data_IF_890997160497
#
_entry.id   IF_890997160497
#
_cell.length_a   1.000
_cell.length_b   1.000
_cell.length_c   1.000
_cell.angle_alpha   90.00
_cell.angle_beta   90.00
_cell.angle_gamma   90.00
#
_symmetry.space_group_name_H-M   'P 1'
#
loop_
_entity.id
_entity.type
_entity.pdbx_description
1 polymer ?
#
# COMPACT_ATOMS: atom_id res chain seq x y z
N UNK A 1 -7.35 -0.88 -60.98
CA UNK A 1 -7.83 0.30 -59.99
C UNK A 1 -8.51 0.44 -59.25
N UNK A 2 -8.59 1.13 -58.06
CA UNK A 2 -9.46 1.32 -56.46
C UNK A 2 -10.49 0.29 -55.63
N UNK A 3 -9.75 -0.33 -54.70
CA UNK A 3 -10.28 -0.63 -53.67
C UNK A 3 -11.29 0.34 -53.39
N UNK A 4 -12.62 0.10 -52.27
CA UNK A 4 -12.63 0.48 -51.26
C UNK A 4 -13.53 -0.63 -50.55
N UNK A 5 -13.25 -1.04 -49.27
CA UNK A 5 -13.81 -1.30 -48.20
C UNK A 5 -14.64 -0.82 -47.46
N UNK A 6 -15.87 -1.93 -47.22
CA UNK A 6 -17.29 -1.75 -46.30
C UNK A 6 -16.47 -1.81 -44.73
N UNK A 7 -16.32 -0.58 -44.33
CA UNK A 7 -16.19 -0.18 -42.97
C UNK A 7 -17.54 -0.52 -41.79
N UNK A 8 -17.80 -1.29 -41.60
CA UNK A 8 -18.85 -1.66 -40.64
C UNK A 8 -18.82 -0.65 -39.39
N UNK A 9 -19.25 0.44 -39.29
CA UNK A 9 -19.29 1.58 -38.10
C UNK A 9 -19.43 1.03 -36.84
N UNK A 10 -19.02 0.37 -36.17
CA UNK A 10 -19.15 0.46 -34.89
C UNK A 10 -19.06 1.61 -34.39
N UNK A 11 -19.77 2.47 -34.14
CA UNK A 11 -20.89 3.68 -33.56
C UNK A 11 -20.40 3.24 -32.16
N UNK A 12 -19.27 3.11 -31.25
CA UNK A 12 -19.01 2.96 -30.10
C UNK A 12 -20.02 4.21 -29.46
N UNK A 13 -20.77 4.23 -28.97
CA UNK A 13 -21.47 5.09 -28.18
C UNK A 13 -21.09 5.47 -26.96
N UNK A 14 -20.25 6.81 -26.60
CA UNK A 14 -19.32 7.06 -25.90
C UNK A 14 -21.11 8.08 -24.94
N UNK A 15 -21.65 6.81 -24.33
CA UNK A 15 -22.49 7.06 -23.49
C UNK A 15 -21.35 7.99 -22.45
N UNK A 16 -21.77 9.61 -22.33
CA UNK A 16 -21.04 10.47 -21.33
C UNK A 16 -20.39 9.86 -19.86
N UNK A 17 -19.26 10.53 -20.00
CA UNK A 17 -18.29 9.44 -18.59
C UNK A 17 -19.19 9.70 -17.12
N UNK A 18 -20.23 10.44 -16.91
CA UNK A 18 -20.77 11.13 -15.51
C UNK A 18 -21.52 9.50 -14.84
N UNK A 19 -21.52 8.48 -15.37
CA UNK A 19 -22.06 7.29 -15.21
C UNK A 19 -21.51 5.93 -14.70
N UNK A 20 -20.79 5.93 -15.22
CA UNK A 20 -19.39 4.02 -14.98
C UNK A 20 -19.18 3.41 -13.99
N UNK A 21 -18.28 4.62 -12.89
CA UNK A 21 -17.99 4.04 -11.96
C UNK A 21 -18.17 4.88 -10.62
N UNK A 22 -18.34 4.47 -9.55
CA UNK A 22 -18.18 5.35 -8.00
C UNK A 22 -16.58 5.97 -8.37
N UNK A 23 -16.99 7.39 -7.38
CA UNK A 23 -16.21 8.30 -7.17
C UNK A 23 -14.84 7.43 -6.10
N UNK A 24 -13.48 7.62 -6.43
CA UNK A 24 -12.99 6.63 -5.54
C UNK A 24 -11.75 7.53 -4.47
N UNK A 25 -12.45 7.00 -3.21
CA UNK A 25 -11.37 7.97 -2.02
C UNK A 25 -10.40 7.01 -1.13
N UNK A 26 -9.28 7.71 -0.68
CA UNK A 26 -8.52 6.40 0.26
C UNK A 26 -8.70 7.35 1.84
N UNK A 27 -8.75 6.69 2.76
CA UNK A 27 -9.68 7.23 4.29
C UNK A 27 -8.75 7.02 4.97
N UNK A 28 -8.27 7.57 6.10
CA UNK A 28 -7.60 6.79 7.63
C UNK A 28 -8.50 5.90 8.40
N UNK A 29 -8.63 4.90 8.61
CA UNK A 29 -9.22 3.77 9.23
C UNK A 29 -9.44 4.55 10.46
N UNK A 30 -10.86 4.14 11.38
CA UNK A 30 -11.35 4.97 12.13
C UNK A 30 -10.92 6.19 12.48
N UNK A 31 -11.40 7.11 11.58
CA UNK A 31 -10.61 8.64 11.20
C UNK A 31 -11.96 9.23 10.61
N UNK A 32 -11.42 10.70 10.54
CA UNK A 32 -12.22 11.34 10.27
C UNK A 32 -12.00 12.00 8.62
N UNK A 33 -12.87 11.94 7.59
CA UNK A 33 -11.92 12.75 6.59
C UNK A 33 -13.28 12.78 5.56
N UNK A 34 -13.07 14.28 4.76
CA UNK A 34 -13.71 15.19 3.80
C UNK A 34 -13.25 14.52 2.53
N UNK A 35 -14.45 14.25 1.88
CA UNK A 35 -14.73 14.04 0.38
C UNK A 35 -14.94 14.79 -0.54
N UNK A 36 -14.28 15.50 -1.56
CA UNK A 36 -15.15 16.19 -2.19
C UNK A 36 -15.21 15.56 -3.52
N UNK A 37 -16.81 15.90 -4.13
CA UNK A 37 -17.21 15.41 -5.55
C UNK A 37 -18.54 16.51 -5.65
N UNK A 38 -18.45 16.54 -7.27
CA UNK A 38 -19.48 17.20 -7.89
C UNK A 38 -20.84 16.08 -8.17
N UNK A 39 -21.76 16.93 -8.16
CA UNK A 39 -23.50 16.76 -8.76
C UNK A 39 -23.24 17.60 -9.99
N UNK A 40 -24.18 16.65 -10.92
CA UNK A 40 -24.69 17.07 -12.24
C UNK A 40 -26.08 17.28 -11.99
N UNK A 41 -26.59 18.40 -12.58
CA UNK A 41 -28.34 18.31 -13.10
C UNK A 41 -28.83 16.70 -14.04
N UNK A 42 -29.91 16.76 -14.16
CA UNK A 42 -30.49 15.50 -14.53
C UNK A 42 -30.01 15.06 -15.97
N UNK A 43 -29.58 16.18 -16.75
CA UNK A 43 -29.82 16.11 -18.09
C UNK A 43 -27.61 16.00 -17.92
N UNK A 44 -27.12 16.02 -17.12
CA UNK A 44 -25.61 15.52 -17.36
C UNK A 44 -24.72 16.85 -17.72
N UNK A 45 -25.33 17.51 -18.00
CA UNK A 45 -24.76 18.39 -19.12
C UNK A 45 -24.19 19.89 -18.12
N UNK A 46 -24.79 19.96 -16.63
CA UNK A 46 -24.21 21.03 -16.13
C UNK A 46 -23.78 20.92 -14.67
N UNK A 47 -23.11 21.76 -13.90
CA UNK A 47 -22.88 20.99 -12.43
C UNK A 47 -24.03 21.63 -11.34
N UNK A 48 -24.68 20.86 -10.54
CA UNK A 48 -26.06 20.85 -9.60
C UNK A 48 -24.85 22.15 -8.86
N UNK A 49 -25.83 23.14 -8.21
CA UNK A 49 -25.08 24.00 -7.31
C UNK A 49 -26.03 24.77 -6.12
N UNK A 50 -27.20 23.89 -6.19
CA UNK A 50 -27.92 24.00 -4.90
C UNK A 50 -28.52 22.78 -4.18
N UNK A 51 -27.95 21.68 -4.65
CA UNK A 51 -28.45 20.49 -3.73
C UNK A 51 -28.57 20.62 -2.40
N UNK A 52 -29.34 20.42 -1.59
CA UNK A 52 -29.16 19.77 -0.17
C UNK A 52 -29.59 18.77 0.12
N UNK A 53 -28.48 18.18 1.43
CA UNK A 53 -29.15 16.97 1.76
C UNK A 53 -30.10 16.55 2.65
N UNK A 54 -30.80 15.90 2.41
CA UNK A 54 -31.71 15.40 3.66
C UNK A 54 -31.79 14.22 4.00
N UNK A 55 -31.34 14.07 5.78
CA UNK A 55 -30.53 13.16 6.44
C UNK A 55 -31.01 12.03 6.37
N UNK A 56 -32.25 11.47 5.95
CA UNK A 56 -32.99 10.28 5.93
C UNK A 56 -33.48 9.32 4.79
N UNK A 57 -33.17 10.39 3.12
CA UNK A 57 -33.74 9.00 2.08
C UNK A 57 -32.58 10.04 1.22
N UNK A 58 -31.95 10.50 1.14
CA UNK A 58 -30.76 10.86 -0.39
C UNK A 58 -29.37 9.94 0.29
N UNK A 59 -29.13 10.12 1.41
CA UNK A 59 -27.66 9.45 1.71
C UNK A 59 -27.84 7.80 2.56
N UNK A 60 -27.60 7.10 1.79
CA UNK A 60 -27.41 5.53 2.52
C UNK A 60 -26.24 5.26 1.86
N UNK A 61 -25.34 4.57 3.39
CA UNK A 61 -24.35 4.12 3.10
C UNK A 61 -24.38 2.20 3.40
N UNK A 62 -22.89 1.64 2.59
CA UNK A 62 -23.23 0.17 2.41
C UNK A 62 -21.52 0.52 3.10
N UNK A 63 -21.43 -0.22 4.44
CA UNK A 63 -20.18 -0.66 4.93
C UNK A 63 -19.55 -2.39 5.08
N UNK A 64 -18.27 -2.28 4.05
CA UNK A 64 -17.88 -3.77 4.03
C UNK A 64 -19.31 -4.58 3.53
N UNK A 65 -19.93 -4.30 2.49
CA UNK A 65 -20.45 -5.35 1.36
C UNK A 65 -22.05 -5.66 2.37
N UNK A 66 -22.47 -5.36 3.68
CA UNK A 66 -23.52 -5.32 4.61
C UNK A 66 -24.59 -4.81 4.13
N UNK A 67 -25.44 -5.09 4.60
CA UNK A 67 -26.74 -4.56 4.39
C UNK A 67 -26.72 -2.72 4.45
N UNK A 68 -27.39 -2.21 3.21
CA UNK A 68 -27.25 -0.97 3.09
C UNK A 68 -27.91 -0.11 4.63
N UNK A 69 -27.70 0.75 5.08
CA UNK A 69 -28.16 1.88 5.95
C UNK A 69 -28.20 3.39 5.44
N UNK A 70 -29.16 4.21 6.26
CA UNK A 70 -28.89 5.62 6.26
C UNK A 70 -27.90 5.83 6.71
N UNK A 71 -27.37 6.85 5.85
CA UNK A 71 -25.80 7.20 6.53
C UNK A 71 -26.24 8.59 7.35
N UNK A 72 -25.91 8.81 8.25
CA UNK A 72 -25.71 10.14 9.29
C UNK A 72 -25.03 11.43 9.00
N UNK A 73 -24.04 10.98 7.68
CA UNK A 73 -23.00 12.24 7.35
C UNK A 73 -24.26 12.79 6.36
N UNK A 74 -24.31 13.95 6.26
CA UNK A 74 -24.54 14.55 5.17
C UNK A 74 -23.81 15.92 4.32
N UNK A 75 -23.86 16.07 3.16
CA UNK A 75 -23.15 16.28 1.78
C UNK A 75 -23.96 18.16 2.45
N UNK A 76 -22.00 18.81 1.84
CA UNK A 76 -22.55 20.34 2.39
C UNK A 76 -22.21 20.95 0.81
N UNK A 77 -22.68 22.05 0.45
CA UNK A 77 -22.43 22.88 -0.67
C UNK A 77 -20.98 23.29 -0.72
N UNK A 78 -20.43 23.81 -1.66
CA UNK A 78 -19.01 24.28 -1.76
C UNK A 78 -18.82 25.32 -2.95
N UNK A 79 -20.25 25.92 -3.08
CA UNK A 79 -20.22 26.02 -4.40
C UNK A 79 -20.54 25.92 -5.71
N UNK A 80 -19.78 24.99 -6.17
CA UNK A 80 -19.52 24.62 -7.46
C UNK A 80 -19.43 22.90 -7.49
N UNK A 81 -19.34 22.44 -6.25
CA UNK A 81 -19.20 21.12 -6.06
C UNK A 81 -19.65 20.76 -4.50
N UNK A 82 -19.86 19.66 -3.76
CA UNK A 82 -20.00 18.93 -2.71
C UNK A 82 -18.55 18.48 -1.95
N UNK A 83 -19.06 18.77 -0.75
CA UNK A 83 -18.57 17.90 0.53
C UNK A 83 -18.75 16.97 1.14
N UNK A 84 -18.25 15.86 1.68
CA UNK A 84 -19.50 15.02 2.64
C UNK A 84 -18.14 14.40 3.74
N UNK A 85 -18.07 14.69 5.18
CA UNK A 85 -17.46 14.66 5.70
C UNK A 85 -17.90 13.29 6.22
N UNK A 86 -17.12 12.00 6.17
CA UNK A 86 -17.42 10.59 6.77
C UNK A 86 -16.19 10.49 8.34
N UNK A 87 -17.41 9.88 9.61
CA UNK A 87 -17.13 9.85 10.70
C UNK A 87 -16.15 9.09 10.59
N UNK A 88 -15.70 8.83 12.02
CA UNK A 88 -14.92 7.53 12.33
C UNK A 88 -15.28 6.34 13.10
N UNK A 89 -16.13 6.25 12.95
CA UNK A 89 -17.64 5.30 13.36
C UNK A 89 -17.58 4.68 11.82
N UNK A 90 -18.09 5.39 11.01
CA UNK A 90 -18.18 4.86 9.72
C UNK A 90 -16.82 4.43 8.53
N UNK A 91 -15.82 4.59 9.17
CA UNK A 91 -14.32 4.65 8.62
C UNK A 91 -13.53 3.27 9.36
N UNK A 92 -14.39 3.07 10.40
CA UNK A 92 -14.03 1.49 10.74
C UNK A 92 -14.22 0.31 10.44
N UNK A 93 -14.35 0.28 8.67
CA UNK A 93 -14.56 -0.49 7.74
C UNK A 93 -13.24 -1.29 7.16
N UNK A 94 -13.30 -1.95 6.20
CA UNK A 94 -12.50 -2.00 4.85
C UNK A 94 -12.76 -0.91 3.71
N UNK A 95 -14.02 -1.08 3.42
CA UNK A 95 -14.68 -0.32 2.55
C UNK A 95 -16.12 0.68 2.95
N UNK A 96 -16.31 1.20 2.54
CA UNK A 96 -17.67 1.91 2.36
C UNK A 96 -18.02 2.25 1.25
N UNK A 97 -19.64 2.74 1.36
CA UNK A 97 -19.51 3.00 -0.68
C UNK A 97 -21.34 3.94 0.19
N UNK A 98 -20.84 5.21 0.17
CA UNK A 98 -22.02 6.73 -0.09
C UNK A 98 -22.76 6.60 -1.14
N UNK A 99 -24.25 6.14 -1.23
CA UNK A 99 -24.83 6.38 -2.57
C UNK A 99 -25.71 7.68 -1.92
N UNK A 100 -26.08 8.78 -2.96
CA UNK A 100 -26.24 9.82 -3.03
C UNK A 100 -28.31 9.52 -3.99
N UNK A 101 -28.72 9.28 -3.44
CA UNK A 101 -29.89 9.16 -4.69
C UNK A 101 -30.65 10.46 -4.17
N UNK A 102 -31.28 11.09 -5.19
CA UNK A 102 -32.20 11.98 -5.29
C UNK A 102 -33.59 11.51 -5.84
N UNK A 103 -34.15 11.29 -4.80
CA UNK A 103 -35.60 11.00 -4.78
C UNK A 103 -37.33 11.31 -5.84
N UNK A 104 -36.35 12.92 -5.80
CA UNK A 104 -36.74 13.49 -6.60
C UNK A 104 -36.15 14.08 -7.84
N UNK A 105 -35.39 13.55 -8.31
CA UNK A 105 -34.99 13.42 -9.92
C UNK A 105 -34.25 14.64 -10.05
N UNK A 106 -34.23 15.73 -9.32
CA UNK A 106 -33.58 17.13 -9.49
C UNK A 106 -32.13 17.01 -9.63
N UNK A 107 -31.56 15.76 -9.56
CA UNK A 107 -30.10 15.56 -10.17
C UNK A 107 -29.72 14.33 -10.08
N UNK A 108 -28.29 13.97 -10.65
CA UNK A 108 -28.37 12.42 -11.25
C UNK A 108 -27.68 11.81 -9.82
N UNK A 109 -28.31 10.75 -9.35
CA UNK A 109 -27.43 10.11 -8.84
C UNK A 109 -25.80 9.84 -8.47
N UNK A 110 -24.93 9.70 -7.06
CA UNK A 110 -23.40 10.06 -7.36
C UNK A 110 -23.58 8.54 -6.54
N UNK A 111 -22.60 7.92 -6.41
CA UNK A 111 -22.06 7.02 -5.41
C UNK A 111 -19.83 7.09 -5.17
N UNK A 112 -19.65 7.30 -4.22
CA UNK A 112 -18.72 7.32 -3.57
C UNK A 112 -18.01 6.36 -2.63
N UNK A 113 -17.00 5.51 -3.25
CA UNK A 113 -16.22 4.45 -2.47
C UNK A 113 -15.16 5.01 -1.91
N UNK A 114 -15.10 4.90 -0.75
CA UNK A 114 -14.03 4.84 0.43
C UNK A 114 -13.27 3.54 0.96
N UNK A 115 -11.45 3.48 0.65
CA UNK A 115 -10.80 2.64 1.17
C UNK A 115 -10.52 3.11 1.96
N UNK A 116 -9.94 2.30 3.36
CA UNK A 116 -9.28 2.53 4.49
C UNK A 116 -8.10 2.21 4.42
N UNK A 117 -6.71 2.85 5.04
CA UNK A 117 -5.69 2.63 5.30
C UNK A 117 -5.00 3.00 6.62
N UNK A 118 -4.21 2.12 6.85
CA UNK A 118 -3.05 2.04 8.17
C UNK A 118 -3.42 1.67 9.43
N UNK A 119 -3.98 0.55 9.32
CA UNK A 119 -4.48 -0.07 10.02
C UNK A 119 -4.67 -1.69 10.07
N UNK A 120 -4.61 -2.43 10.80
CA UNK A 120 -4.47 -4.09 10.54
C UNK A 120 -5.83 -4.52 9.93
N UNK A 121 -6.95 -3.54 9.88
CA UNK A 121 -8.47 -4.29 9.94
C UNK A 121 -8.77 -3.07 8.65
N UNK A 122 -7.76 -2.62 8.36
CA UNK A 122 -7.94 -1.23 6.78
C UNK A 122 -7.76 -2.16 5.67
N UNK A 123 -8.44 -1.46 4.78
CA UNK A 123 -8.15 -2.40 3.20
C UNK A 123 -6.48 -2.08 3.10
N UNK A 124 -6.35 -1.22 3.07
CA UNK A 124 -4.58 -1.26 3.18
C UNK A 124 -4.03 -1.64 4.15
N UNK A 125 -3.80 -2.45 4.57
CA UNK A 125 -3.28 -2.43 5.89
C UNK A 125 -1.89 -2.00 6.92
N UNK A 126 -1.98 -1.77 7.99
CA UNK A 126 -1.06 -1.25 8.65
C UNK A 126 0.25 -1.18 8.21
N UNK A 127 0.87 -0.34 8.15
CA UNK A 127 2.34 0.25 8.04
C UNK A 127 3.47 -0.42 7.53
N UNK A 128 4.15 0.02 6.87
CA UNK A 128 5.67 -0.21 6.44
C UNK A 128 6.25 -0.53 7.59
N UNK A 129 6.16 0.49 8.69
CA UNK A 129 6.95 0.70 9.80
C UNK A 129 6.85 -0.58 10.73
N UNK A 130 5.64 -1.27 10.67
CA UNK A 130 5.34 -2.44 11.72
C UNK A 130 6.13 -3.20 10.97
N UNK A 131 6.41 -3.85 9.73
CA UNK A 131 6.74 -4.80 8.91
C UNK A 131 8.21 -4.41 8.73
N UNK A 132 9.28 -2.84 8.82
CA UNK A 132 10.56 -2.58 8.98
C UNK A 132 11.25 -3.01 10.50
N UNK A 133 10.16 -2.74 11.35
CA UNK A 133 10.48 -2.98 12.86
C UNK A 133 10.94 -4.50 13.55
N UNK A 134 9.83 -5.05 12.92
CA UNK A 134 9.69 -6.60 12.66
C UNK A 134 10.90 -7.34 12.79
N UNK A 135 11.04 -7.22 10.72
CA UNK A 135 12.53 -7.30 10.04
C UNK A 135 13.77 -6.85 11.78
N UNK A 136 13.98 -5.73 12.30
CA UNK A 136 14.71 -5.40 12.50
C UNK A 136 15.19 -5.80 13.83
N UNK A 137 14.07 -6.19 14.65
CA UNK A 137 13.92 -6.49 15.97
C UNK A 137 13.62 -8.18 16.55
N UNK A 138 12.69 -8.47 15.65
CA UNK A 138 12.06 -10.06 15.67
C UNK A 138 12.59 -11.05 15.04
N UNK A 139 12.51 -10.96 13.04
CA UNK A 139 12.82 -11.64 13.09
C UNK A 139 14.55 -12.02 13.14
N UNK A 140 14.41 -13.13 12.92
CA UNK A 140 15.67 -14.43 12.84
C UNK A 140 16.13 -14.79 11.55
N UNK A 141 17.39 -15.02 11.41
CA UNK A 141 18.26 -15.43 10.07
C UNK A 141 19.12 -17.35 10.52
N UNK A 142 18.99 -17.87 9.66
CA UNK A 142 20.45 -19.18 9.90
C UNK A 142 21.54 -18.43 9.80
N UNK A 143 22.49 -19.44 10.29
CA UNK A 143 23.63 -19.05 10.05
C UNK A 143 24.41 -19.17 8.10
N UNK A 144 25.18 -18.42 8.06
CA UNK A 144 25.55 -18.86 6.55
C UNK A 144 26.53 -20.16 6.66
N UNK A 145 26.08 -20.71 5.24
CA UNK A 145 26.88 -22.23 4.88
C UNK A 145 28.17 -21.59 4.32
N UNK A 146 29.03 -20.92 3.92
CA UNK A 146 30.40 -20.34 3.32
C UNK A 146 30.24 -18.92 3.22
N UNK A 147 31.62 -18.74 2.97
CA UNK A 147 31.76 -16.90 2.83
C UNK A 147 30.85 -16.09 1.98
N UNK A 148 30.38 -15.48 1.52
CA UNK A 148 29.72 -14.37 0.48
C UNK A 148 30.44 -14.28 -0.34
N UNK A 149 29.91 -14.36 -1.54
CA UNK A 149 30.36 -14.10 -2.67
C UNK A 149 30.86 -12.74 -3.17
N UNK A 150 31.26 -12.27 -4.43
CA UNK A 150 31.80 -10.60 -4.60
C UNK A 150 30.18 -9.84 -4.50
N UNK A 151 29.49 -10.29 -4.76
CA UNK A 151 27.91 -9.70 -4.88
C UNK A 151 26.70 -10.08 -3.95
N UNK A 152 26.92 -10.33 -2.89
CA UNK A 152 25.90 -11.09 -1.43
C UNK A 152 24.61 -10.18 -1.34
N UNK A 153 23.93 -10.38 -1.04
CA UNK A 153 22.28 -9.89 -0.63
C UNK A 153 23.33 -9.20 1.15
N UNK A 154 22.03 -7.86 1.54
CA UNK A 154 22.71 -7.27 2.30
C UNK A 154 22.82 -8.09 3.46
N UNK A 155 21.33 -9.17 3.45
CA UNK A 155 21.34 -10.34 4.94
C UNK A 155 22.45 -10.62 4.83
N UNK A 156 23.25 -11.58 3.97
CA UNK A 156 24.62 -12.57 3.85
C UNK A 156 25.99 -11.19 4.20
N UNK A 157 25.73 -10.39 3.89
CA UNK A 157 26.68 -9.65 4.49
C UNK A 157 26.51 -9.12 6.02
N UNK A 158 25.34 -8.89 6.77
CA UNK A 158 25.36 -8.47 7.75
C UNK A 158 25.37 -10.13 8.81
N UNK A 159 24.74 -11.00 8.68
CA UNK A 159 25.13 -12.72 8.45
C UNK A 159 26.68 -12.25 8.86
N UNK A 160 27.51 -11.97 8.00
CA UNK A 160 29.15 -12.08 8.01
C UNK A 160 29.62 -11.34 8.76
N UNK A 161 29.36 -10.08 8.91
CA UNK A 161 29.96 -9.54 10.01
C UNK A 161 29.38 -10.40 11.52
N UNK A 162 28.18 -10.61 12.28
CA UNK A 162 28.03 -11.12 13.02
C UNK A 162 28.48 -12.32 13.22
N UNK A 163 28.62 -13.21 12.22
CA UNK A 163 29.49 -14.61 12.53
C UNK A 163 31.19 -14.25 12.73
N UNK A 164 31.66 -13.41 11.94
CA UNK A 164 33.08 -13.52 12.10
C UNK A 164 33.32 -12.71 13.84
N UNK A 165 32.15 -11.48 13.82
CA UNK A 165 32.53 -11.08 15.54
C UNK A 165 32.39 -11.86 16.77
N UNK A 166 31.21 -12.99 16.44
CA UNK A 166 30.53 -13.87 17.50
C UNK A 166 31.35 -15.17 17.69
N UNK A 167 31.54 -15.86 16.46
CA UNK A 167 31.95 -17.08 16.55
C UNK A 167 33.25 -17.46 16.42
N UNK A 168 33.28 -18.62 16.44
CA UNK A 168 34.97 -18.49 16.90
C UNK A 168 35.92 -18.31 16.03
N UNK A 169 37.37 -17.54 15.61
CA UNK A 169 38.09 -17.30 14.77
C UNK A 169 39.57 -17.51 15.38
N UNK A 170 40.20 -18.48 14.75
CA UNK A 170 41.37 -19.04 14.94
C UNK A 170 42.54 -18.36 14.02
N UNK A 171 43.93 -17.79 14.51
CA UNK A 171 44.91 -17.97 13.56
C UNK A 171 46.37 -18.07 13.65
N UNK A 172 46.80 -18.96 12.46
CA UNK A 172 48.44 -19.33 12.54
C UNK A 172 49.11 -18.42 12.12
N UNK A 173 50.22 -18.73 11.73
CA UNK A 173 51.16 -17.52 10.90
C UNK A 173 50.85 -17.61 9.70
N UNK A 174 50.21 -18.50 8.97
CA UNK A 174 49.79 -17.86 7.27
C UNK A 174 48.24 -18.53 7.52
N UNK A 175 47.71 -18.63 8.20
CA UNK A 175 45.63 -18.58 8.03
C UNK A 175 44.93 -18.20 9.27
N UNK A 176 43.99 -17.04 8.67
CA UNK A 176 42.91 -17.21 9.82
C UNK A 176 41.65 -17.87 9.42
N UNK A 177 41.13 -18.69 10.17
CA UNK A 177 40.17 -19.33 10.45
C UNK A 177 38.90 -19.11 10.69
N UNK A 178 37.82 -18.97 10.35
CA UNK A 178 36.12 -18.35 10.56
C UNK A 178 35.61 -19.81 10.68
N UNK A 179 34.89 -20.39 11.80
CA UNK A 179 34.01 -21.01 12.25
C UNK A 179 32.52 -20.81 12.22
N UNK A 180 31.72 -21.49 12.51
CA UNK A 180 30.62 -22.14 12.51
C UNK A 180 30.31 -22.13 13.81
N UNK A 181 29.19 -21.59 14.23
CA UNK A 181 28.28 -21.37 15.85
C UNK A 181 29.04 -22.95 16.69
N UNK A 182 28.87 -24.15 15.77
CA UNK A 182 29.42 -25.28 16.45
C UNK A 182 31.14 -25.07 16.94
N UNK A 183 31.92 -24.74 16.72
CA UNK A 183 33.19 -24.08 17.09
C UNK A 183 34.09 -25.15 16.44
N UNK A 184 33.58 -25.75 15.33
CA UNK A 184 34.37 -27.17 15.06
C UNK A 184 34.43 -27.43 13.39
N UNK A 185 33.24 -26.43 12.67
CA UNK A 185 33.19 -27.22 11.24
C UNK A 185 33.76 -25.35 10.58
N UNK A 186 34.51 -25.42 9.92
CA UNK A 186 35.35 -24.42 9.58
C UNK A 186 33.87 -23.63 8.22
N UNK A 187 34.01 -23.00 8.33
CA UNK A 187 32.80 -21.40 7.16
C UNK A 187 34.30 -20.95 6.29
N UNK A 188 35.04 -20.82 6.40
CA UNK A 188 35.92 -20.17 5.40
C UNK A 188 37.37 -19.96 6.19
N UNK A 189 38.19 -19.63 4.98
CA UNK A 189 39.80 -19.28 5.52
C UNK A 189 40.24 -18.12 4.50
N UNK A 190 40.88 -17.70 5.27
CA UNK A 190 41.84 -16.17 4.38
C UNK A 190 43.33 -16.07 5.14
N UNK A 191 44.16 -15.88 3.88
CA UNK A 191 45.70 -16.05 4.49
C UNK A 191 46.07 -15.07 4.71
N UNK A 192 47.06 -15.47 5.94
CA UNK A 192 47.49 -13.77 6.68
C UNK A 192 48.97 -14.09 6.31
N UNK A 193 50.00 -12.83 6.86
CA UNK A 193 51.20 -12.63 6.70
C UNK A 193 51.67 -11.30 7.24
N UNK A 194 52.66 -11.84 7.72
CA UNK A 194 53.44 -10.02 8.88
C UNK A 194 54.86 -10.42 8.61
N UNK A 195 55.37 -9.23 7.69
CA UNK A 195 57.01 -9.14 7.40
C UNK A 195 57.58 -8.35 8.25
N UNK A 196 56.52 -7.58 9.43
CA UNK A 196 57.60 -7.24 10.66
C UNK A 196 57.08 -6.05 10.49
N UNK A 197 56.77 -5.13 9.13
CA UNK A 197 56.25 -3.77 8.50
C UNK A 197 54.84 -3.53 8.69
N UNK A 198 54.03 -4.66 7.88
CA UNK A 198 52.59 -4.86 7.55
C UNK A 198 52.64 -5.94 8.02
N UNK A 199 51.19 -6.04 8.32
CA UNK A 199 50.58 -7.22 8.53
C UNK A 199 49.49 -7.13 7.20
N UNK A 200 49.12 -8.26 6.35
CA UNK A 200 48.28 -8.54 5.57
C UNK A 200 47.55 -9.32 5.64
N UNK A 201 45.95 -9.58 5.78
CA UNK A 201 44.92 -10.23 5.90
C UNK A 201 44.50 -10.51 4.12
N UNK A 202 44.52 -11.20 3.49
CA UNK A 202 43.79 -11.62 2.12
C UNK A 202 42.42 -11.55 2.38
N UNK A 203 41.91 -11.77 1.18
CA UNK A 203 39.99 -12.06 1.31
C UNK A 203 40.01 -13.61 2.31
N UNK A 204 38.71 -13.52 2.44
CA UNK A 204 37.80 -15.19 2.84
C UNK A 204 37.30 -15.63 1.91
N UNK A 205 37.68 -16.82 1.99
CA UNK A 205 37.29 -17.95 0.55
C UNK A 205 37.04 -19.17 1.76
#
# INVERSE_FOLDING_TARGET
MKRIFAFAGLILALTSPALAECEKFTVPYAGTAIMQFCLWEPDGTGFKVDASCESSTDNLIIKDQAAQTTSENCFVDEGSCYSITIDATDTTVKTGTIMLVDDDNLWLDKCITYLTYGHASSYFGASVKADVVAALTTDTYGELSAVPGSTPTILEMLQWVYQLMKFKLTQTSTTATAFKDNGSTPLGTSTTSDDGSTFTRGEYN
#
